data_IF_861067063097
#
_entry.id   IF_861067063097
#
_cell.length_a   1.000
_cell.length_b   1.000
_cell.length_c   1.000
_cell.angle_alpha   90.00
_cell.angle_beta   90.00
_cell.angle_gamma   90.00
#
_symmetry.space_group_name_H-M   'P 1'
#
loop_
_entity.id
_entity.type
_entity.pdbx_description
1 polymer ?
#
# COMPACT_ATOMS: atom_id res chain seq x y z
N UNK A 1 20.00 -6.88 -35.22
CA UNK A 1 20.17 -6.01 -33.45
C UNK A 1 19.32 -6.70 -32.61
N UNK A 2 19.33 -7.68 -31.65
CA UNK A 2 18.89 -8.03 -30.56
C UNK A 2 18.41 -7.17 -29.75
N UNK A 3 17.38 -6.60 -29.49
CA UNK A 3 16.71 -5.78 -28.53
C UNK A 3 16.65 -6.71 -27.70
N UNK A 4 17.84 -7.25 -26.66
CA UNK A 4 17.01 -7.79 -25.31
C UNK A 4 16.10 -7.39 -24.34
N UNK A 5 15.38 -8.35 -24.39
CA UNK A 5 14.17 -7.75 -23.11
C UNK A 5 14.64 -8.02 -22.30
N UNK A 6 15.18 -6.77 -21.67
CA UNK A 6 15.53 -6.21 -20.12
C UNK A 6 14.78 -6.39 -19.41
N UNK A 7 13.30 -6.77 -19.82
CA UNK A 7 11.95 -6.45 -18.47
C UNK A 7 11.88 -7.67 -17.74
N UNK A 8 12.24 -8.85 -18.10
CA UNK A 8 12.42 -10.21 -17.46
C UNK A 8 13.19 -10.21 -16.31
N UNK A 9 14.66 -9.22 -16.60
CA UNK A 9 15.05 -9.29 -15.30
C UNK A 9 14.97 -8.05 -14.28
N UNK A 10 13.77 -7.23 -14.56
CA UNK A 10 13.68 -6.18 -13.27
C UNK A 10 12.45 -6.70 -12.25
N UNK A 11 11.54 -8.05 -12.69
CA UNK A 11 10.78 -8.38 -12.21
C UNK A 11 11.33 -9.53 -11.15
N UNK A 12 12.48 -9.86 -11.23
CA UNK A 12 12.51 -11.39 -10.46
C UNK A 12 13.67 -10.32 -9.81
N UNK A 13 13.78 -9.42 -9.13
CA UNK A 13 14.60 -8.35 -8.38
C UNK A 13 13.70 -7.57 -7.38
N UNK A 14 12.58 -7.59 -7.57
CA UNK A 14 11.65 -6.80 -6.97
C UNK A 14 11.11 -7.51 -5.94
N UNK A 15 11.32 -7.17 -4.65
CA UNK A 15 10.81 -7.30 -3.76
C UNK A 15 10.10 -6.76 -2.15
N UNK A 16 9.33 -6.79 -1.67
CA UNK A 16 8.53 -5.76 -0.69
C UNK A 16 9.61 -6.46 0.49
N UNK A 17 10.03 -4.57 1.01
CA UNK A 17 10.99 -4.72 2.12
C UNK A 17 10.57 -3.43 3.25
N UNK A 18 11.27 -3.44 4.09
CA UNK A 18 10.78 -2.51 5.28
C UNK A 18 11.86 -1.23 4.44
N UNK A 19 11.16 -0.15 5.15
CA UNK A 19 11.86 0.99 4.44
C UNK A 19 12.57 1.88 6.16
N UNK A 20 13.16 2.67 6.57
CA UNK A 20 13.40 3.47 7.16
C UNK A 20 12.06 4.44 7.29
N UNK A 21 11.87 5.21 8.23
CA UNK A 21 11.22 6.15 8.51
C UNK A 21 10.95 7.65 7.84
N UNK A 22 9.89 7.78 7.29
CA UNK A 22 9.66 8.60 6.10
C UNK A 22 10.61 10.34 6.32
N UNK A 23 11.26 10.11 7.44
CA UNK A 23 11.90 11.50 8.29
C UNK A 23 13.52 11.40 7.83
N UNK A 24 13.61 9.92 7.46
CA UNK A 24 15.33 9.71 6.76
C UNK A 24 14.88 9.68 5.22
N UNK A 25 13.66 9.76 4.54
CA UNK A 25 14.05 9.50 3.21
C UNK A 25 14.27 10.98 2.25
N UNK A 26 14.98 10.70 1.50
CA UNK A 26 15.43 12.01 0.99
C UNK A 26 14.12 12.88 0.11
N UNK A 27 14.44 14.16 -0.28
CA UNK A 27 13.39 14.64 -1.02
C UNK A 27 12.96 13.89 -2.31
N UNK A 28 13.88 13.84 -3.08
CA UNK A 28 13.99 12.92 -4.62
C UNK A 28 12.87 11.95 -4.17
N UNK A 29 13.18 10.93 -3.16
CA UNK A 29 12.35 9.46 -2.32
C UNK A 29 10.71 9.71 -2.19
N UNK A 30 10.56 10.85 -1.69
CA UNK A 30 9.11 11.68 -1.13
C UNK A 30 8.38 12.10 -2.42
N UNK A 31 9.27 13.01 -3.56
CA UNK A 31 8.08 13.14 -4.76
C UNK A 31 8.33 12.25 -5.30
N UNK A 32 9.11 11.04 -5.70
CA UNK A 32 9.09 10.09 -6.53
C UNK A 32 7.36 9.35 -5.55
N UNK A 33 7.57 9.11 -4.31
CA UNK A 33 6.52 8.10 -3.96
C UNK A 33 5.13 9.18 -3.77
N UNK A 34 5.01 10.31 -3.93
CA UNK A 34 3.69 11.34 -4.04
C UNK A 34 3.61 11.06 -5.57
N UNK A 35 4.27 10.92 -6.54
CA UNK A 35 4.26 11.06 -8.23
C UNK A 35 3.13 9.28 -7.98
N UNK A 36 3.69 8.57 -7.27
CA UNK A 36 3.71 6.82 -7.44
C UNK A 36 1.89 6.96 -6.85
N UNK A 37 1.61 7.52 -5.32
CA UNK A 37 0.42 7.83 -5.17
C UNK A 37 -0.19 8.53 -5.69
N UNK A 38 -0.31 9.17 -6.82
CA UNK A 38 -0.81 10.43 -7.45
C UNK A 38 -1.67 9.43 -8.74
N UNK A 39 -0.64 8.45 -9.38
CA UNK A 39 -0.63 8.21 -10.21
C UNK A 39 -1.89 7.03 -9.98
N UNK A 40 -1.82 6.24 -9.21
CA UNK A 40 -2.44 5.18 -8.82
C UNK A 40 -3.85 5.47 -7.67
N UNK A 41 -4.08 6.35 -7.56
CA UNK A 41 -5.08 6.83 -6.58
C UNK A 41 -5.71 7.86 -6.96
N UNK A 42 -5.10 8.94 -7.77
CA UNK A 42 -5.49 10.50 -7.76
C UNK A 42 -5.44 11.38 -6.94
N UNK A 43 -5.04 10.66 -5.29
CA UNK A 43 -4.65 11.81 -4.29
C UNK A 43 -3.19 12.04 -4.12
N UNK A 44 -3.37 13.70 -3.92
CA UNK A 44 -2.21 14.63 -4.18
C UNK A 44 -2.11 14.90 -2.46
N UNK A 45 -0.67 14.46 -2.60
CA UNK A 45 0.07 14.71 -0.70
C UNK A 45 1.04 16.11 -1.33
N UNK A 46 1.17 16.95 -0.28
CA UNK A 46 2.70 17.61 0.27
C UNK A 46 3.55 16.26 0.80
N UNK A 47 4.47 16.60 0.36
CA UNK A 47 6.03 16.07 0.76
C UNK A 47 6.02 16.17 2.33
N UNK A 48 5.70 17.11 2.86
CA UNK A 48 6.01 17.17 4.37
C UNK A 48 4.51 16.64 4.88
N UNK A 49 3.56 16.85 4.29
CA UNK A 49 2.50 15.76 5.08
C UNK A 49 2.67 14.19 5.31
N UNK A 50 3.76 13.51 4.06
CA UNK A 50 3.82 12.15 3.95
C UNK A 50 4.79 12.33 4.59
N UNK A 51 5.81 12.93 5.64
CA UNK A 51 6.80 12.81 6.55
C UNK A 51 6.32 12.46 7.77
N UNK A 52 5.04 13.54 8.04
CA UNK A 52 3.87 13.59 9.33
C UNK A 52 3.05 12.38 9.32
N UNK A 53 3.24 11.27 8.08
CA UNK A 53 2.01 10.09 8.73
C UNK A 53 2.96 9.39 9.70
N UNK A 54 1.59 9.04 10.59
CA UNK A 54 2.19 8.37 11.87
C UNK A 54 2.03 6.76 11.84
N UNK A 55 2.70 6.56 10.60
CA UNK A 55 3.25 5.45 10.47
C UNK A 55 3.74 4.10 11.52
N UNK A 56 3.54 3.03 11.76
CA UNK A 56 4.06 2.38 12.17
C UNK A 56 5.28 1.22 11.52
N UNK A 57 6.50 1.46 11.91
CA UNK A 57 7.55 0.87 12.22
C UNK A 57 7.56 -0.28 11.72
N UNK A 58 6.54 -1.18 12.60
CA UNK A 58 6.93 -2.70 12.56
C UNK A 58 6.08 -3.20 11.66
N UNK A 59 4.71 -2.62 11.42
CA UNK A 59 4.21 -3.39 9.94
C UNK A 59 3.56 -2.17 9.12
N UNK A 60 3.62 -1.11 9.31
CA UNK A 60 3.47 -0.39 8.48
C UNK A 60 4.15 0.75 7.56
N UNK A 61 5.62 -0.28 7.12
CA UNK A 61 6.62 1.13 6.55
C UNK A 61 6.89 -0.05 5.10
N UNK A 62 6.42 -0.36 4.25
CA UNK A 62 6.85 -1.22 3.17
C UNK A 62 7.12 -0.45 2.09
N UNK A 63 8.17 -1.42 1.08
CA UNK A 63 8.10 -0.53 -0.23
C UNK A 63 7.94 -1.81 -1.37
N UNK A 64 7.81 -1.37 -2.06
CA UNK A 64 8.20 -2.85 -3.54
C UNK A 64 9.85 -2.35 -4.49
N UNK A 65 10.50 -2.67 -4.34
CA UNK A 65 11.90 -2.24 -4.77
C UNK A 65 12.97 -3.30 -5.09
N UNK A 66 13.59 -2.33 -6.27
CA UNK A 66 14.93 -3.24 -6.98
C UNK A 66 16.22 -3.26 -5.65
N UNK A 67 16.39 -2.33 -4.97
CA UNK A 67 17.13 -1.95 -4.64
C UNK A 67 17.56 -0.54 -5.01
N UNK A 68 17.29 -0.23 -5.99
CA UNK A 68 17.53 1.52 -6.29
C UNK A 68 16.32 2.03 -6.57
N UNK A 69 14.90 1.92 -7.03
CA UNK A 69 13.66 2.78 -6.94
C UNK A 69 12.95 1.32 -6.44
N UNK A 70 11.83 2.42 -5.96
CA UNK A 70 10.68 2.24 -5.39
C UNK A 70 9.43 2.17 -6.33
N UNK A 71 8.84 0.72 -6.83
CA UNK A 71 7.75 0.74 -7.32
C UNK A 71 6.53 0.37 -6.74
N UNK A 72 6.68 0.19 -5.55
CA UNK A 72 4.92 -0.07 -4.85
C UNK A 72 5.72 0.48 -3.17
N UNK A 73 4.35 1.14 -2.72
CA UNK A 73 3.98 1.49 -1.36
C UNK A 73 3.36 1.07 -0.43
N UNK A 74 3.20 0.32 0.89
CA UNK A 74 2.52 -0.37 1.53
C UNK A 74 2.55 0.68 3.07
N UNK A 75 1.72 1.51 3.48
CA UNK A 75 2.14 2.51 4.64
C UNK A 75 0.67 2.14 5.28
N UNK A 76 1.25 1.77 6.46
CA UNK A 76 -0.19 1.71 7.80
C UNK A 76 0.10 2.06 8.84
N UNK A 77 -0.56 2.82 9.54
CA UNK A 77 -0.54 2.59 10.99
C UNK A 77 -1.67 2.21 11.92
N UNK A 78 -0.66 2.18 13.27
CA UNK A 78 -1.58 1.26 14.61
C UNK A 78 -2.56 2.49 14.69
N UNK A 79 -4.36 2.33 14.40
CA UNK A 79 -5.62 3.03 15.15
C UNK A 79 -5.52 3.11 16.77
N UNK A 80 -5.61 1.43 16.71
CA UNK A 80 -5.86 1.23 18.64
C UNK A 80 -5.27 -0.06 18.90
N UNK A 81 -4.82 -0.70 20.16
CA UNK A 81 -4.22 -1.81 19.64
C UNK A 81 -4.71 -3.29 18.85
N UNK A 82 -5.73 -3.18 18.26
CA UNK A 82 -6.05 -4.22 17.85
C UNK A 82 -6.60 -4.04 16.32
N UNK A 83 -6.53 -2.41 15.71
CA UNK A 83 -6.55 -2.49 14.82
C UNK A 83 -5.73 -1.43 13.93
N UNK A 84 -4.91 -1.68 12.79
CA UNK A 84 -4.20 -1.10 11.91
C UNK A 84 -5.47 -0.11 10.74
N UNK A 85 -4.91 0.86 10.16
CA UNK A 85 -5.24 1.62 9.22
C UNK A 85 -3.75 2.02 8.05
N UNK A 86 -4.51 1.59 6.61
CA UNK A 86 -3.53 1.27 5.54
C UNK A 86 -4.08 3.06 5.33
N UNK A 87 -3.17 3.32 5.04
CA UNK A 87 -3.58 5.09 4.73
C UNK A 87 -3.00 5.12 3.22
N UNK A 88 -1.96 4.10 2.62
CA UNK A 88 -1.37 4.44 1.58
C UNK A 88 -0.45 2.95 0.97
N UNK A 89 -1.85 2.35 -0.32
CA UNK A 89 -1.00 1.58 -0.85
C UNK A 89 -0.85 1.23 -2.34
N UNK A 90 0.13 1.27 -3.13
CA UNK A 90 0.28 1.92 -4.25
C UNK A 90 0.93 0.77 -5.58
N UNK A 91 1.09 0.26 -6.43
CA UNK A 91 1.79 -0.31 -6.85
C UNK A 91 1.73 0.18 -8.48
N UNK A 92 2.82 0.36 -8.97
CA UNK A 92 3.14 1.13 -10.53
C UNK A 92 2.54 0.52 -11.05
N UNK A 93 1.77 1.27 -12.21
CA UNK A 93 0.95 0.88 -13.23
C UNK A 93 0.99 -0.25 -14.21
N UNK A 94 2.79 -0.54 -14.28
CA UNK A 94 3.00 -1.84 -14.95
C UNK A 94 3.56 -2.91 -14.39
N UNK A 95 3.31 -2.59 -12.88
CA UNK A 95 3.20 -4.17 -12.42
C UNK A 95 2.25 -4.60 -11.87
N UNK A 96 0.82 -4.08 -12.08
CA UNK A 96 -0.46 -4.38 -11.42
C UNK A 96 -0.73 -5.71 -12.05
N UNK A 97 -1.70 -6.44 -11.47
CA UNK A 97 -1.97 -7.88 -11.73
C UNK A 97 -0.87 -8.63 -12.07
N UNK A 98 0.01 -8.42 -11.45
CA UNK A 98 1.41 -9.52 -11.80
C UNK A 98 1.78 -10.04 -10.15
N UNK A 99 0.30 -9.94 -9.19
CA UNK A 99 0.67 -10.63 -7.56
C UNK A 99 1.27 -9.83 -6.92
N UNK A 100 1.77 -8.84 -6.75
CA UNK A 100 2.95 -7.85 -5.65
C UNK A 100 1.65 -7.11 -4.77
N UNK A 101 0.53 -7.00 -5.04
CA UNK A 101 -0.75 -6.28 -4.56
C UNK A 101 -0.69 -7.40 -3.16
N UNK A 102 -1.22 -9.11 -3.89
CA UNK A 102 -1.25 -9.68 -3.13
C UNK A 102 0.11 -10.22 -1.92
N UNK A 103 1.11 -9.65 -2.68
CA UNK A 103 2.32 -10.29 -1.75
C UNK A 103 2.27 -9.16 -0.74
N UNK A 104 2.82 -7.71 -1.16
CA UNK A 104 2.35 -6.58 0.36
C UNK A 104 1.56 -6.59 0.96
N UNK A 105 0.20 -7.26 0.70
CA UNK A 105 -1.04 -7.59 1.95
C UNK A 105 -0.81 -8.71 2.52
N UNK A 106 0.15 -9.29 2.27
CA UNK A 106 0.68 -10.73 2.96
C UNK A 106 1.75 -10.24 3.89
N UNK A 107 2.89 -9.44 3.23
CA UNK A 107 3.34 -9.41 4.04
C UNK A 107 3.23 -8.35 5.59
N UNK A 108 2.43 -7.41 5.03
CA UNK A 108 1.85 -6.14 6.39
C UNK A 108 1.42 -7.27 7.39
N UNK A 109 0.29 -8.13 6.46
CA UNK A 109 -0.58 -8.58 7.22
C UNK A 109 -0.26 -9.79 8.18
N UNK A 110 1.25 -10.38 8.15
CA UNK A 110 1.96 -11.23 8.75
C UNK A 110 2.82 -10.19 9.81
N UNK A 111 3.30 -9.15 9.93
CA UNK A 111 3.79 -8.06 10.36
C UNK A 111 2.74 -7.73 11.82
N UNK A 112 1.51 -7.58 11.05
CA UNK A 112 0.49 -6.90 12.26
C UNK A 112 0.10 -7.73 12.73
N UNK A 113 -0.30 -9.30 12.75
CA UNK A 113 -0.80 -10.26 13.52
C UNK A 113 0.02 -10.43 14.54
N UNK A 114 1.48 -10.43 14.16
CA UNK A 114 2.49 -10.57 14.83
C UNK A 114 2.31 -9.49 16.41
N UNK A 115 1.87 -8.20 16.14
CA UNK A 115 1.88 -7.66 16.96
C UNK A 115 0.49 -7.12 17.78
N UNK A 116 -0.53 -8.07 17.50
CA UNK A 116 -1.95 -7.93 18.25
C UNK A 116 -3.15 -7.88 16.97
N UNK A 117 -2.87 -7.05 16.12
CA UNK A 117 -3.86 -6.44 15.18
C UNK A 117 -4.65 -7.86 14.69
N UNK A 118 -5.94 -7.52 15.02
CA UNK A 118 -7.28 -8.22 14.90
C UNK A 118 -8.14 -7.60 13.19
N UNK A 119 -8.01 -6.05 13.21
CA UNK A 119 -8.52 -5.56 12.11
C UNK A 119 -8.08 -4.94 11.54
N UNK A 120 -8.44 -4.67 10.13
CA UNK A 120 -8.14 -3.82 9.20
C UNK A 120 -9.28 -2.84 9.05
N UNK A 121 -9.08 -0.98 8.59
CA UNK A 121 -9.91 -0.33 8.10
C UNK A 121 -8.62 0.50 6.82
N UNK A 122 -9.61 0.81 6.11
CA UNK A 122 -9.25 1.85 5.15
C UNK A 122 -9.98 2.80 4.58
N UNK A 123 -9.52 4.10 3.70
CA UNK A 123 -10.65 4.69 2.82
C UNK A 123 -10.05 4.64 1.35
N UNK A 124 -11.03 4.34 0.49
CA UNK A 124 -10.92 4.33 -0.95
C UNK A 124 -11.77 5.19 -1.55
N UNK A 125 -11.65 5.53 -2.76
CA UNK A 125 -12.15 6.34 -3.92
C UNK A 125 -12.92 5.22 -4.39
N UNK A 126 -14.25 5.68 -4.46
CA UNK A 126 -15.78 4.76 -4.75
C UNK A 126 -14.89 4.36 -6.56
N UNK A 127 -14.41 5.13 -6.96
CA UNK A 127 -14.17 4.66 -8.43
C UNK A 127 -12.80 3.73 -8.56
N UNK A 128 -12.11 3.77 -7.76
CA UNK A 128 -10.87 2.81 -7.40
C UNK A 128 -11.62 1.51 -7.57
N UNK A 129 -11.91 1.28 -8.26
CA UNK A 129 -12.41 -0.29 -8.47
C UNK A 129 -11.28 -1.57 -8.24
N UNK A 130 -10.31 -1.60 -9.21
CA UNK A 130 -9.12 -2.62 -8.81
C UNK A 130 -8.54 -2.65 -7.46
N UNK A 131 -8.47 -1.24 -6.56
CA UNK A 131 -8.29 -1.58 -5.21
C UNK A 131 -9.00 -1.95 -4.42
N UNK A 132 -10.18 -1.52 -4.69
CA UNK A 132 -11.95 -2.39 -4.20
C UNK A 132 -12.18 -3.79 -4.07
N UNK A 133 -11.73 -4.31 -5.56
CA UNK A 133 -11.98 -5.78 -5.76
C UNK A 133 -10.55 -6.67 -4.75
N UNK A 134 -9.10 -5.94 -4.54
CA UNK A 134 -8.14 -6.55 -3.69
C UNK A 134 -8.73 -6.53 -2.51
N UNK A 135 -9.54 -5.04 -1.54
CA UNK A 135 -9.61 -5.43 -0.24
C UNK A 135 -11.04 -6.45 -0.11
N UNK A 136 -11.82 -6.46 -0.71
CA UNK A 136 -12.77 -7.08 -0.58
C UNK A 136 -12.52 -8.48 -1.11
N UNK A 137 -11.26 -9.47 -1.69
CA UNK A 137 -10.83 -10.56 -1.91
C UNK A 137 -10.02 -10.75 -0.12
N UNK A 138 -9.41 -9.52 0.54
CA UNK A 138 -8.94 -9.96 1.95
C UNK A 138 -10.13 -9.62 3.18
N UNK A 139 -11.61 -9.73 2.50
CA UNK A 139 -12.28 -9.79 3.41
C UNK A 139 -12.88 -8.04 3.93
N UNK A 140 -12.54 -7.50 3.78
CA UNK A 140 -12.69 -6.22 3.61
C UNK A 140 -13.72 -5.80 3.24
N UNK A 141 -15.29 -5.40 3.82
CA UNK A 141 -16.58 -5.05 3.42
C UNK A 141 -16.56 -3.66 3.45
N UNK A 142 -17.48 -2.65 2.28
CA UNK A 142 -17.79 -1.34 2.64
C UNK A 142 -18.65 -1.18 4.05
N UNK A 143 -18.32 -0.48 5.13
CA UNK A 143 -18.95 -0.04 6.36
C UNK A 143 -19.41 1.63 6.43
N UNK A 144 -19.15 2.73 5.55
CA UNK A 144 -19.29 3.74 5.68
C UNK A 144 -18.44 4.32 3.58
N UNK A 145 -20.40 5.30 3.65
CA UNK A 145 -19.86 6.29 2.66
C UNK A 145 -19.14 7.44 2.91
N UNK A 146 -18.57 8.12 1.79
CA UNK A 146 -17.81 9.15 2.61
C UNK A 146 -17.70 10.18 1.41
N UNK A 147 -18.85 11.05 1.80
CA UNK A 147 -19.27 12.16 0.48
C UNK A 147 -17.99 12.92 0.56
N UNK A 148 -17.70 13.87 -0.61
CA UNK A 148 -16.18 14.56 -0.90
C UNK A 148 -14.98 13.58 -0.35
N UNK A 149 -14.94 12.96 -0.22
CA UNK A 149 -13.79 12.31 0.44
C UNK A 149 -12.26 12.72 0.01
N UNK A 150 -12.51 13.30 -1.50
CA UNK A 150 -10.86 13.61 -2.06
C UNK A 150 -11.56 14.17 -3.34
N UNK A 151 -11.35 15.44 -3.43
CA UNK A 151 -11.65 16.64 -4.38
C UNK A 151 -12.75 16.03 -5.41
N UNK A 152 -14.01 16.14 -4.30
CA UNK A 152 -15.47 15.98 -4.97
C UNK A 152 -15.74 14.29 -5.47
N UNK A 153 -14.61 13.42 -5.50
CA UNK A 153 -14.53 12.16 -5.47
C UNK A 153 -15.48 11.73 -4.18
N UNK A 154 -16.34 10.43 -3.83
CA UNK A 154 -16.82 10.33 -2.82
C UNK A 154 -16.20 8.40 -2.72
N UNK A 155 -15.99 8.26 -1.54
CA UNK A 155 -15.28 7.01 -1.55
C UNK A 155 -15.95 6.18 -0.32
N UNK A 156 -15.49 5.14 0.31
CA UNK A 156 -15.88 3.57 0.89
C UNK A 156 -14.82 3.67 2.05
N UNK A 157 -15.35 3.84 3.25
CA UNK A 157 -14.74 2.94 4.50
C UNK A 157 -15.02 1.67 4.06
N UNK A 158 -13.51 1.01 4.24
CA UNK A 158 -13.65 -0.56 4.04
C UNK A 158 -13.03 -0.95 5.36
N UNK A 159 -13.61 -2.31 5.84
CA UNK A 159 -13.21 -2.28 6.91
C UNK A 159 -13.28 -4.33 7.20
N UNK A 160 -12.47 -5.20 7.95
CA UNK A 160 -12.81 -6.79 7.95
C UNK A 160 -11.85 -7.36 8.88
N UNK A 161 -11.55 -8.21 9.00
CA UNK A 161 -10.68 -8.70 10.14
C UNK A 161 -9.36 -9.13 8.94
N UNK A 162 -8.41 -8.82 10.22
CA UNK A 162 -7.27 -9.00 9.61
C UNK A 162 -7.17 -10.95 9.27
N UNK A 163 -6.65 -11.13 7.64
CA UNK A 163 -6.40 -12.50 7.63
C UNK A 163 -5.18 -12.55 7.23
N UNK A 164 -4.39 -13.89 7.60
CA UNK A 164 -3.14 -13.77 7.34
C UNK A 164 -3.33 -15.33 6.11
N UNK A 165 -2.88 -15.39 4.89
CA UNK A 165 -3.27 -16.83 4.26
C UNK A 165 -2.66 -17.48 4.45
N UNK A 166 -3.02 -19.01 5.03
CA UNK A 166 -1.95 -20.09 5.04
C UNK A 166 -1.02 -20.44 4.12
N UNK A 167 0.24 -20.22 4.39
CA UNK A 167 1.11 -20.51 3.31
C UNK A 167 0.81 -22.00 2.53
N UNK A 168 0.28 -21.73 1.43
CA UNK A 168 -0.09 -22.74 0.16
C UNK A 168 0.83 -23.76 0.46
N UNK A 169 1.53 -24.87 1.04
CA UNK A 169 1.89 -26.02 0.63
C UNK A 169 1.79 -26.85 -0.27
#
# INVERSE_FOLDING_TARGET
MNENDDSGDVLDHLEWVKSPSLSHWTNHRLIEARQLIYETTGELYDTKRLQMLPLDERFGMWVLSDGRKDYGIFWAMKLNKQTARVLAFSISTDLQGKGFGAQGWSTFALAAKNLGIKRVQLEVRQDNTPAIRLYHRRGLRPRGYITGFYRGHDGWLMMGPLRVQASSQ
#
